data_IF_839420712920
#
_entry.id   IF_839420712920
#
_cell.length_a   1.000
_cell.length_b   1.000
_cell.length_c   1.000
_cell.angle_alpha   90.00
_cell.angle_beta   90.00
_cell.angle_gamma   90.00
#
_symmetry.space_group_name_H-M   'P 1'
#
loop_
_entity.id
_entity.type
_entity.pdbx_description
1 polymer ?
#
# COMPACT_ATOMS: atom_id res chain seq x y z
N UNK A 1 20.65 67.15 -46.31
CA UNK A 1 19.67 67.79 -45.48
C UNK A 1 18.62 66.99 -45.34
N UNK A 2 18.54 67.06 -43.84
CA UNK A 2 17.39 66.39 -43.41
C UNK A 2 16.88 64.48 -43.51
N UNK A 3 16.53 64.09 -42.08
CA UNK A 3 16.67 63.83 -40.96
C UNK A 3 17.13 62.64 -40.16
N UNK A 4 17.43 62.75 -39.13
CA UNK A 4 18.08 61.54 -38.21
C UNK A 4 17.03 61.48 -37.92
N UNK A 5 16.67 59.97 -37.68
CA UNK A 5 15.82 59.18 -36.69
C UNK A 5 16.38 57.78 -36.01
N UNK A 6 16.67 58.18 -34.88
CA UNK A 6 17.07 57.22 -33.55
C UNK A 6 15.82 56.38 -33.39
N UNK A 7 16.18 55.00 -33.26
CA UNK A 7 15.42 53.42 -32.62
C UNK A 7 16.77 53.05 -32.33
N UNK A 8 17.25 52.81 -31.35
CA UNK A 8 17.08 52.22 -29.98
C UNK A 8 16.63 51.23 -30.22
N UNK A 9 17.01 49.90 -29.78
CA UNK A 9 16.34 48.67 -28.93
C UNK A 9 15.50 47.64 -29.62
N UNK A 10 16.67 46.64 -30.03
CA UNK A 10 15.52 45.29 -29.20
C UNK A 10 16.98 44.47 -28.75
N UNK A 11 17.54 44.71 -27.53
CA UNK A 11 18.30 43.48 -27.06
C UNK A 11 17.53 42.21 -27.18
N UNK A 12 17.97 40.97 -28.02
CA UNK A 12 17.16 40.01 -27.65
C UNK A 12 17.78 39.22 -26.34
N UNK A 13 16.66 39.61 -25.28
CA UNK A 13 16.55 39.01 -24.20
C UNK A 13 15.96 37.63 -24.41
N UNK A 14 16.83 36.66 -24.64
CA UNK A 14 16.74 35.44 -24.55
C UNK A 14 16.06 35.18 -23.24
N UNK A 15 14.83 34.94 -22.95
CA UNK A 15 14.47 34.84 -21.80
C UNK A 15 14.43 33.20 -21.33
N UNK A 16 15.71 33.15 -20.65
CA UNK A 16 15.77 31.33 -20.46
C UNK A 16 14.18 31.27 -19.60
N UNK A 17 13.45 30.76 -20.47
CA UNK A 17 12.44 29.51 -20.24
C UNK A 17 12.82 28.37 -19.00
N UNK A 18 13.41 28.51 -18.01
CA UNK A 18 13.53 27.96 -16.78
C UNK A 18 12.36 27.23 -16.46
N UNK A 19 11.83 25.82 -17.50
CA UNK A 19 10.95 24.80 -17.62
C UNK A 19 11.22 24.41 -15.97
N UNK A 20 10.36 24.82 -15.13
CA UNK A 20 10.30 24.25 -13.96
C UNK A 20 9.75 22.64 -14.07
N UNK A 21 10.67 22.07 -13.89
CA UNK A 21 10.35 20.57 -14.05
C UNK A 21 9.85 20.30 -12.93
N UNK A 22 9.08 20.27 -12.56
CA UNK A 22 7.83 19.21 -11.84
C UNK A 22 8.74 17.66 -11.75
N UNK A 23 9.36 17.80 -10.88
CA UNK A 23 10.14 16.28 -10.57
C UNK A 23 8.87 15.49 -9.51
N UNK A 24 7.85 14.88 -10.10
CA UNK A 24 6.86 13.92 -9.22
C UNK A 24 7.76 13.08 -8.37
N UNK A 25 7.82 13.25 -7.29
CA UNK A 25 9.03 12.96 -6.12
C UNK A 25 8.16 11.27 -6.21
N UNK A 26 8.94 10.26 -6.83
CA UNK A 26 8.60 8.93 -6.93
C UNK A 26 8.22 8.54 -5.22
N UNK A 27 6.85 8.23 -4.80
CA UNK A 27 6.42 7.88 -3.02
C UNK A 27 7.52 6.32 -2.97
N UNK A 28 8.12 6.62 -2.58
CA UNK A 28 8.56 4.99 -2.15
C UNK A 28 7.88 4.50 -1.12
N UNK A 29 7.24 3.46 -1.27
CA UNK A 29 6.02 2.89 -1.28
C UNK A 29 6.69 1.63 0.00
N UNK A 30 6.30 1.07 0.87
CA UNK A 30 6.50 0.56 1.60
C UNK A 30 5.02 -0.59 1.99
N UNK A 31 5.77 -2.09 2.65
CA UNK A 31 4.83 -2.87 2.36
C UNK A 31 4.31 -3.34 3.91
N UNK A 32 3.33 -3.65 3.85
CA UNK A 32 2.73 -4.16 5.60
C UNK A 32 1.48 -5.46 4.53
N UNK A 33 1.94 -6.45 5.64
CA UNK A 33 1.03 -8.04 5.29
C UNK A 33 0.00 -8.54 6.06
N UNK A 34 -1.19 -8.10 6.70
CA UNK A 34 -2.12 -8.78 7.75
C UNK A 34 -3.18 -9.68 7.41
N UNK A 35 -3.26 -10.95 7.84
CA UNK A 35 -4.01 -11.97 8.40
C UNK A 35 -5.26 -11.38 8.97
N UNK A 36 -6.44 -11.34 8.78
CA UNK A 36 -7.76 -10.79 9.75
C UNK A 36 -8.63 -11.12 9.68
N UNK A 37 -8.89 -12.61 9.26
CA UNK A 37 -10.31 -13.26 8.42
C UNK A 37 -10.49 -12.82 6.97
N UNK A 38 -11.43 -13.01 6.88
CA UNK A 38 -12.04 -12.83 4.86
C UNK A 38 -11.36 -11.80 4.77
N UNK A 39 -10.19 -11.91 3.75
CA UNK A 39 -9.32 -10.71 3.06
C UNK A 39 -10.08 -9.66 2.40
N UNK A 40 -11.32 -9.91 1.73
CA UNK A 40 -12.48 -9.02 1.54
C UNK A 40 -12.50 -7.83 2.13
N UNK A 41 -12.91 -8.60 3.46
CA UNK A 41 -13.40 -7.37 4.45
C UNK A 41 -12.24 -6.50 5.17
N UNK A 42 -10.72 -7.23 5.15
CA UNK A 42 -9.82 -6.90 5.53
C UNK A 42 -9.04 -5.61 4.14
N UNK A 43 -9.06 -5.54 2.99
CA UNK A 43 -9.13 -4.89 2.39
C UNK A 43 -9.60 -4.01 1.79
N UNK A 44 -11.00 -3.94 2.69
CA UNK A 44 -11.86 -2.82 2.01
C UNK A 44 -11.96 -1.78 3.49
N UNK A 45 -11.11 -2.60 4.74
CA UNK A 45 -11.15 -1.48 5.82
C UNK A 45 -9.53 -0.46 5.48
N UNK A 46 -8.49 -1.24 4.74
CA UNK A 46 -7.13 -0.33 4.82
C UNK A 46 -7.34 0.26 2.87
N UNK A 47 -8.26 -0.21 2.18
CA UNK A 47 -8.59 0.99 0.62
C UNK A 47 -9.16 2.57 1.16
N UNK A 48 -9.28 2.63 2.75
CA UNK A 48 -10.35 4.05 2.74
C UNK A 48 -9.26 4.38 3.84
N UNK A 49 -7.69 4.06 3.73
CA UNK A 49 -6.88 4.92 4.78
C UNK A 49 -5.85 5.35 4.14
N UNK A 50 -6.02 6.75 4.49
CA UNK A 50 -5.13 7.88 3.94
C UNK A 50 -3.87 7.80 4.26
N UNK A 51 -3.35 7.67 3.05
CA UNK A 51 -1.74 6.98 3.07
C UNK A 51 -1.66 5.92 2.31
N UNK A 52 -2.66 4.57 2.50
CA UNK A 52 -2.34 3.23 1.63
C UNK A 52 -2.85 4.22 -0.11
N UNK A 53 -2.23 3.28 -0.92
CA UNK A 53 -2.01 3.54 -1.96
C UNK A 53 -2.78 2.51 -2.51
N UNK A 54 -2.73 1.38 -2.29
CA UNK A 54 -3.28 0.35 -3.01
C UNK A 54 -3.19 -0.98 -2.21
N UNK A 55 -4.17 -1.95 -2.47
CA UNK A 55 -4.13 -3.05 -1.61
C UNK A 55 -4.52 -4.25 -2.24
N UNK A 56 -3.74 -5.30 -2.32
CA UNK A 56 -3.82 -7.37 -2.57
C UNK A 56 -4.08 -7.72 -1.73
N UNK A 57 -5.32 -8.23 -2.19
CA UNK A 57 -5.93 -9.94 -1.27
C UNK A 57 -5.46 -10.44 -1.71
N UNK A 58 -4.62 -11.81 -0.73
CA UNK A 58 -3.82 -13.23 -1.20
C UNK A 58 -3.81 -14.22 -0.20
N UNK A 59 -3.25 -14.83 -1.13
CA UNK A 59 -2.41 -15.96 0.47
C UNK A 59 -1.05 -16.31 0.75
N UNK A 60 -0.87 -16.17 1.78
CA UNK A 60 0.75 -16.44 2.56
C UNK A 60 0.70 -17.37 3.77
N UNK A 61 2.07 -17.78 3.89
CA UNK A 61 2.62 -18.45 5.02
C UNK A 61 2.38 -19.92 4.65
N UNK A 62 1.86 -20.57 3.25
CA UNK A 62 1.53 -21.86 3.43
C UNK A 62 2.64 -22.52 2.73
N UNK A 63 2.61 -23.64 2.13
CA UNK A 63 3.37 -24.30 1.67
C UNK A 63 3.46 -25.25 0.03
N UNK A 64 1.95 -24.95 -0.18
CA UNK A 64 1.39 -24.80 -1.77
C UNK A 64 1.82 -23.71 -2.55
N UNK A 65 2.59 -23.80 -3.48
CA UNK A 65 2.84 -22.83 -4.67
C UNK A 65 1.64 -22.67 -4.99
N UNK A 66 1.42 -21.46 -5.58
CA UNK A 66 0.37 -20.58 -6.55
C UNK A 66 -0.96 -21.20 -6.07
N UNK A 67 -1.44 -21.41 -4.88
CA UNK A 67 -2.84 -21.97 -4.34
C UNK A 67 -3.91 -21.18 -5.15
N UNK A 68 -5.00 -21.78 -5.68
CA UNK A 68 -6.43 -21.45 -5.88
C UNK A 68 -7.03 -21.09 -4.70
N UNK A 69 -8.03 -20.37 -4.65
CA UNK A 69 -9.53 -20.22 -3.40
C UNK A 69 -9.85 -21.67 -3.02
N UNK A 70 -10.10 -22.49 -3.82
CA UNK A 70 -10.60 -23.61 -3.61
C UNK A 70 -9.54 -24.75 -3.04
N UNK A 71 -8.35 -24.46 -3.63
CA UNK A 71 -7.56 -25.02 -2.22
C UNK A 71 -7.33 -24.89 -1.08
N UNK A 72 -7.27 -23.65 -1.18
CA UNK A 72 -7.02 -22.60 0.36
C UNK A 72 -8.62 -22.97 1.34
N UNK A 73 -9.52 -22.74 1.02
CA UNK A 73 -10.42 -23.09 1.63
C UNK A 73 -10.82 -24.59 2.41
N UNK A 74 -10.31 -25.59 1.06
CA UNK A 74 -10.49 -27.07 1.68
C UNK A 74 -9.59 -27.63 2.52
N UNK A 75 -8.72 -26.44 2.78
CA UNK A 75 -7.62 -26.27 3.79
C UNK A 75 -6.22 -27.15 3.60
N UNK A 76 -5.01 -27.44 4.55
CA UNK A 76 -4.00 -28.11 4.37
C UNK A 76 -3.24 -27.77 3.39
N UNK A 77 -3.17 -26.52 2.96
CA UNK A 77 -2.38 -25.92 2.27
C UNK A 77 -1.54 -24.76 3.28
N UNK A 78 -1.84 -24.52 4.38
CA UNK A 78 -1.10 -23.85 5.49
C UNK A 78 -1.35 -22.56 5.41
N UNK A 79 -1.84 -22.11 4.01
CA UNK A 79 -1.98 -20.29 3.81
C UNK A 79 -3.26 -19.95 4.78
N UNK A 80 -3.02 -18.81 4.62
CA UNK A 80 -4.00 -17.45 5.23
C UNK A 80 -4.55 -16.63 4.23
N UNK A 81 -5.39 -16.12 4.33
CA UNK A 81 -6.00 -14.87 3.79
C UNK A 81 -5.40 -13.84 4.10
N UNK A 82 -4.58 -13.32 3.71
CA UNK A 82 -3.99 -11.98 3.72
C UNK A 82 -4.36 -10.78 3.00
N UNK A 83 -4.09 -9.33 3.59
CA UNK A 83 -4.08 -7.87 2.31
C UNK A 83 -2.48 -7.25 2.71
N UNK A 84 -1.99 -7.24 1.21
CA UNK A 84 -0.48 -6.55 1.38
C UNK A 84 -0.96 -5.40 1.08
N UNK A 85 -0.83 -4.50 2.26
CA UNK A 85 -0.83 -3.03 1.55
C UNK A 85 -0.15 -2.24 0.85
N UNK A 86 0.31 -1.32 0.53
CA UNK A 86 0.97 -1.04 0.05
C UNK A 86 0.86 0.52 0.31
N UNK A 87 1.47 1.52 1.23
CA UNK A 87 1.56 2.54 1.70
C UNK A 87 2.11 3.44 1.54
N UNK A 88 2.13 4.84 1.64
CA UNK A 88 3.45 5.70 1.73
C UNK A 88 3.77 6.07 3.16
N UNK A 89 4.99 5.52 3.90
CA UNK A 89 5.42 6.41 5.20
C UNK A 89 5.61 7.05 5.43
N UNK A 90 5.35 8.56 4.70
CA UNK A 90 5.68 9.76 4.72
C UNK A 90 3.92 10.50 5.77
N UNK A 91 3.15 9.55 4.76
CA UNK A 91 1.74 9.85 5.21
C UNK A 91 0.87 9.07 6.75
N UNK A 92 1.13 7.83 6.45
CA UNK A 92 0.87 6.67 7.65
C UNK A 92 2.47 6.08 7.97
N UNK A 93 2.26 5.52 9.11
CA UNK A 93 3.05 4.86 9.83
C UNK A 93 3.01 3.14 9.52
N UNK A 94 3.51 2.22 10.14
CA UNK A 94 3.49 0.97 10.36
C UNK A 94 2.85 0.63 11.52
N UNK A 95 3.12 1.17 12.56
CA UNK A 95 2.15 1.52 13.83
C UNK A 95 1.05 1.79 13.47
N UNK A 96 0.43 2.47 12.67
CA UNK A 96 -0.42 2.82 12.70
C UNK A 96 -1.44 2.04 12.19
N UNK A 97 -0.45 1.43 10.82
CA UNK A 97 -1.14 -0.24 10.28
C UNK A 97 -1.32 -0.98 11.07
N UNK A 98 -0.85 -0.97 12.40
CA UNK A 98 -1.24 -2.27 13.53
C UNK A 98 -2.28 -1.79 14.36
N UNK A 99 -2.30 -0.26 14.74
CA UNK A 99 -3.43 -0.12 15.51
C UNK A 99 -4.78 -0.55 14.64
N UNK A 100 -4.55 -0.06 13.21
CA UNK A 100 -6.26 -0.42 12.73
C UNK A 100 -6.34 -2.04 12.62
N UNK A 101 -4.99 -2.72 12.31
CA UNK A 101 -5.22 -4.19 12.13
C UNK A 101 -5.99 -4.57 13.73
N UNK A 102 -5.39 -4.52 14.66
CA UNK A 102 -5.83 -4.93 16.16
C UNK A 102 -7.25 -4.49 16.75
N UNK A 103 -7.87 -3.09 15.65
CA UNK A 103 -9.01 -2.82 15.70
C UNK A 103 -9.91 -3.38 15.07
N UNK A 104 -9.47 -3.91 13.76
CA UNK A 104 -10.65 -4.44 13.15
C UNK A 104 -10.94 -5.69 13.10
N UNK A 105 -10.57 -6.51 13.72
CA UNK A 105 -10.88 -8.15 14.07
C UNK A 105 -10.49 -8.72 15.63
N UNK A 106 -10.73 -9.33 15.94
CA UNK A 106 -10.86 -10.58 17.10
C UNK A 106 -9.25 -11.35 17.05
N UNK A 107 -8.39 -10.63 17.38
CA UNK A 107 -6.97 -11.63 17.32
C UNK A 107 -6.88 -12.41 17.98
N UNK A 108 -8.03 -12.90 19.27
CA UNK A 108 -8.04 -14.03 20.38
C UNK A 108 -8.32 -15.14 19.79
N UNK A 109 -9.13 -15.33 18.75
CA UNK A 109 -9.81 -16.49 18.21
C UNK A 109 -8.82 -17.26 17.16
N UNK A 110 -8.74 -18.09 17.76
CA UNK A 110 -7.94 -19.34 17.17
C UNK A 110 -8.66 -19.85 15.74
N UNK A 111 -7.63 -19.95 14.99
CA UNK A 111 -8.35 -20.22 13.28
C UNK A 111 -9.86 -19.90 12.92
N UNK A 112 -10.13 -18.41 13.35
CA UNK A 112 -11.69 -18.05 13.04
C UNK A 112 -11.14 -16.70 12.89
N UNK A 113 -12.24 -15.51 12.39
CA UNK A 113 -12.41 -14.42 12.60
C UNK A 113 -13.78 -14.01 12.51
N UNK A 114 -15.14 -13.71 13.69
CA UNK A 114 -16.56 -14.13 13.75
C UNK A 114 -16.96 -15.17 13.42
N UNK A 115 -17.52 -15.49 12.37
CA UNK A 115 -18.37 -16.49 11.61
C UNK A 115 -17.40 -17.23 10.69
N UNK A 116 -16.49 -17.10 10.06
CA UNK A 116 -15.53 -17.44 9.05
C UNK A 116 -14.48 -18.08 9.80
N UNK A 117 -14.67 -19.56 9.84
CA UNK A 117 -13.85 -20.82 10.88
C UNK A 117 -13.28 -21.17 9.64
N UNK A 118 -11.76 -21.59 9.96
CA UNK A 118 -10.84 -22.45 9.24
C UNK A 118 -9.66 -21.53 9.82
N UNK A 119 -8.48 -22.67 9.35
CA UNK A 119 -7.08 -21.99 9.62
C UNK A 119 -6.75 -20.73 8.61
N UNK A 120 -7.30 -20.75 7.52
CA UNK A 120 -7.28 -19.47 6.23
C UNK A 120 -7.88 -18.13 7.32
N UNK A 121 -8.43 -18.37 7.81
CA UNK A 121 -8.66 -17.04 8.59
C UNK A 121 -8.22 -16.31 10.05
N UNK A 122 -7.11 -16.93 10.10
CA UNK A 122 -6.52 -17.10 11.71
C UNK A 122 -5.55 -15.40 11.79
N UNK A 123 -5.69 -14.91 12.97
CA UNK A 123 -4.84 -13.56 13.08
C UNK A 123 -3.58 -14.06 12.67
N UNK A 124 -2.66 -13.07 12.05
CA UNK A 124 -1.09 -13.03 11.16
C UNK A 124 -0.81 -11.69 10.76
N UNK A 125 0.69 -11.38 11.15
CA UNK A 125 1.32 -10.65 10.58
C UNK A 125 1.95 -10.77 9.97
N UNK A 126 2.82 -10.75 8.54
CA UNK A 126 3.79 -11.14 7.81
C UNK A 126 4.68 -9.97 7.65
N UNK A 127 5.58 -9.80 8.53
CA UNK A 127 6.69 -8.94 8.39
C UNK A 127 7.82 -9.05 7.12
N UNK A 128 7.98 -7.31 6.50
CA UNK A 128 8.82 -7.68 5.59
C UNK A 128 10.64 -6.81 5.56
N UNK A 129 10.75 -6.75 7.24
CA UNK A 129 12.00 -5.84 7.45
C UNK A 129 12.20 -6.45 9.21
N UNK A 130 13.13 -6.21 9.91
CA UNK A 130 13.52 -6.37 10.94
C UNK A 130 12.93 -5.10 12.08
N UNK A 131 12.74 -4.24 11.19
CA UNK A 131 12.03 -2.88 12.28
C UNK A 131 10.02 -3.54 12.05
N UNK A 132 9.43 -3.81 11.22
CA UNK A 132 8.36 -4.85 11.44
C UNK A 132 7.97 -6.00 12.52
N UNK A 133 9.40 -6.47 12.92
CA UNK A 133 9.07 -7.50 13.39
C UNK A 133 9.00 -7.74 15.11
#
# INVERSE_FOLDING_TARGET
MFKKLIFTGLFLSFASLTFAQDKKMEKKLEKATFGAGCFWCVEAVYELVEGVEYVESGYSGGHVEDPSYKQVVRGNTGHVEVARVHYDPSVISYEQLLEIHWHSHDPTTLNRQGNDVGEHYRSVIFFHNEEQK
#
